data_IF_363639847690
#
_entry.id   IF_363639847690
#
_cell.length_a   1.000
_cell.length_b   1.000
_cell.length_c   1.000
_cell.angle_alpha   90.00
_cell.angle_beta   90.00
_cell.angle_gamma   90.00
#
_symmetry.space_group_name_H-M   'P 1'
#
loop_
_entity.id
_entity.type
_entity.pdbx_description
1 polymer ?
#
# COMPACT_ATOMS: atom_id res chain seq x y z
N UNK A 1 23.85 -7.38 -9.20
CA UNK A 1 22.96 -7.18 -8.15
C UNK A 1 21.63 -5.85 -7.78
N UNK A 2 20.33 -6.48 -8.03
CA UNK A 2 19.75 -5.43 -7.94
C UNK A 2 19.53 -5.08 -5.82
N UNK A 3 19.58 -3.54 -5.71
CA UNK A 3 19.88 -3.43 -4.45
C UNK A 3 18.17 -3.79 -3.65
N UNK A 4 18.43 -4.51 -2.88
CA UNK A 4 17.60 -5.02 -1.61
C UNK A 4 16.76 -3.55 -1.83
N UNK A 5 17.35 -2.51 -1.35
CA UNK A 5 16.40 -0.87 -1.22
C UNK A 5 15.37 -0.62 -2.61
N UNK A 6 15.57 -1.11 -3.44
CA UNK A 6 15.22 -0.98 -4.42
C UNK A 6 14.36 -2.05 -4.67
N UNK A 7 13.96 -2.77 -4.47
CA UNK A 7 12.92 -3.82 -4.21
C UNK A 7 11.88 -3.44 -3.19
N UNK A 8 12.09 -3.20 -1.85
CA UNK A 8 11.63 -3.00 -0.92
C UNK A 8 10.60 -1.87 -1.06
N UNK A 9 11.46 -0.65 -1.46
CA UNK A 9 10.55 0.73 -1.84
C UNK A 9 9.63 0.15 -3.07
N UNK A 10 9.98 -0.88 -4.18
CA UNK A 10 9.11 -1.25 -5.14
C UNK A 10 7.99 -1.84 -4.53
N UNK A 11 8.14 -2.81 -3.42
CA UNK A 11 6.83 -3.64 -3.24
C UNK A 11 5.67 -2.71 -2.12
N UNK A 12 6.19 -1.75 -1.64
CA UNK A 12 5.80 -0.73 -0.91
C UNK A 12 4.53 0.44 -1.75
N UNK A 13 5.81 0.77 -2.95
CA UNK A 13 4.99 1.12 -3.95
C UNK A 13 3.57 0.74 -4.48
N UNK A 14 3.98 -0.85 -4.57
CA UNK A 14 2.71 -1.76 -5.18
C UNK A 14 1.78 -2.04 -4.07
N UNK A 15 1.43 -2.15 -2.41
CA UNK A 15 1.08 -2.52 -2.05
C UNK A 15 0.21 -0.79 -1.78
N UNK A 16 1.15 -0.07 -1.79
CA UNK A 16 -0.05 1.36 -1.60
C UNK A 16 -1.07 1.61 -3.01
N UNK A 17 -0.12 1.33 -3.99
CA UNK A 17 -1.43 1.29 -5.66
C UNK A 17 -2.57 0.12 -5.19
N UNK A 18 -1.96 -0.97 -4.91
CA UNK A 18 -3.40 -2.01 -4.76
C UNK A 18 -4.39 -1.44 -4.31
N UNK A 19 -4.25 -1.18 -2.64
CA UNK A 19 -4.95 -0.22 -1.79
C UNK A 19 -5.43 1.09 -2.43
N UNK A 20 -5.22 1.87 -3.01
CA UNK A 20 -5.44 2.68 -3.95
C UNK A 20 -6.55 2.17 -4.92
N UNK A 21 -6.15 1.32 -5.82
CA UNK A 21 -6.74 0.67 -6.69
C UNK A 21 -8.12 0.61 -6.35
N UNK A 22 -8.41 -0.57 -5.17
CA UNK A 22 -9.24 -1.05 -4.12
C UNK A 22 -10.34 0.16 -3.80
N UNK A 23 -9.80 0.70 -3.23
CA UNK A 23 -10.34 2.06 -3.07
C UNK A 23 -11.22 3.33 -3.83
N UNK A 24 -10.82 3.21 -5.31
CA UNK A 24 -11.09 4.23 -6.23
C UNK A 24 -12.44 3.19 -6.73
N UNK A 25 -12.20 1.27 -6.77
CA UNK A 25 -12.94 0.85 -6.98
C UNK A 25 -14.54 0.87 -6.24
N UNK A 26 -14.31 0.76 -4.89
CA UNK A 26 -15.37 0.91 -4.23
C UNK A 26 -15.81 2.93 -4.24
N UNK A 27 -15.14 3.08 -4.08
CA UNK A 27 -15.81 4.48 -3.85
C UNK A 27 -16.47 4.95 -5.87
N UNK A 28 -15.70 4.53 -6.76
CA UNK A 28 -16.79 5.06 -7.96
C UNK A 28 -18.09 3.77 -7.76
N UNK A 29 -18.46 2.87 -7.27
CA UNK A 29 -19.41 2.16 -7.25
C UNK A 29 -20.33 2.64 -6.15
N UNK A 30 -19.85 3.29 -4.53
CA UNK A 30 -20.51 3.58 -4.06
C UNK A 30 -21.47 5.34 -4.72
N UNK A 31 -19.85 6.17 -5.64
CA UNK A 31 -20.93 7.19 -6.03
C UNK A 31 -22.35 6.77 -7.04
N UNK A 32 -21.48 6.25 -8.13
CA UNK A 32 -22.32 6.01 -9.22
C UNK A 32 -23.68 5.11 -8.67
N UNK A 33 -23.05 4.22 -7.47
CA UNK A 33 -25.16 3.61 -7.03
C UNK A 33 -25.20 4.75 -6.09
N UNK A 34 -24.56 5.60 -5.77
CA UNK A 34 -25.62 6.75 -5.26
C UNK A 34 -26.39 7.53 -6.25
N UNK A 35 -25.77 8.10 -7.22
CA UNK A 35 -26.51 8.50 -8.29
C UNK A 35 -27.41 7.81 -9.26
N UNK A 36 -27.41 6.65 -9.54
CA UNK A 36 -28.60 5.56 -9.72
C UNK A 36 -29.55 5.53 -9.05
N UNK A 37 -29.62 5.50 -7.80
CA UNK A 37 -30.38 5.64 -6.60
C UNK A 37 -31.60 6.76 -6.34
N UNK A 38 -30.23 7.97 -6.72
CA UNK A 38 -31.21 9.46 -6.78
C UNK A 38 -31.57 9.47 -8.27
N UNK A 39 -31.34 8.97 -9.13
CA UNK A 39 -32.36 8.94 -10.42
C UNK A 39 -33.19 8.11 -10.64
N UNK A 40 -33.41 6.85 -10.02
CA UNK A 40 -35.00 6.25 -9.99
C UNK A 40 -35.26 6.78 -9.08
N UNK A 41 -35.01 7.44 -7.75
CA UNK A 41 -36.26 7.82 -6.62
C UNK A 41 -37.29 9.32 -7.57
N UNK A 42 -36.12 10.19 -8.36
CA UNK A 42 -36.67 10.75 -8.96
C UNK A 42 -37.44 10.54 -10.05
N UNK A 43 -37.19 9.63 -10.36
CA UNK A 43 -38.29 8.99 -11.69
C UNK A 43 -39.27 8.80 -11.19
N UNK A 44 -39.57 8.25 -9.91
CA UNK A 44 -40.64 7.31 -9.13
C UNK A 44 -41.85 8.38 -8.48
N UNK A 45 -41.30 9.58 -8.28
CA UNK A 45 -41.89 10.82 -7.64
C UNK A 45 -41.68 12.35 -8.88
N UNK A 46 -42.18 12.45 -9.88
CA UNK A 46 -41.64 13.17 -10.85
C UNK A 46 -42.27 14.36 -10.52
N UNK A 47 -43.45 14.89 -9.34
CA UNK A 47 -43.69 16.02 -9.05
C UNK A 47 -42.83 16.81 -8.28
N UNK A 48 -41.85 16.18 -7.13
CA UNK A 48 -40.49 16.86 -6.97
C UNK A 48 -39.66 17.84 -7.49
N UNK A 49 -39.84 17.62 -9.12
CA UNK A 49 -39.07 18.37 -9.97
C UNK A 49 -39.38 19.28 -10.75
N UNK A 50 -38.66 21.05 -10.40
CA UNK A 50 -38.73 22.19 -10.81
C UNK A 50 -39.30 22.26 -11.92
N UNK A 51 -38.56 21.79 -13.04
CA UNK A 51 -38.47 22.08 -14.64
C UNK A 51 -38.29 20.14 -15.33
N UNK A 52 -38.82 19.79 -16.35
CA UNK A 52 -38.26 19.06 -17.49
C UNK A 52 -36.82 18.93 -17.63
N UNK A 53 -36.53 19.98 -17.68
CA UNK A 53 -34.93 19.98 -18.04
C UNK A 53 -34.23 19.39 -16.48
N UNK A 54 -34.65 19.56 -16.00
CA UNK A 54 -34.08 19.32 -14.28
C UNK A 54 -34.37 17.29 -14.66
N UNK A 55 -35.56 17.04 -15.20
CA UNK A 55 -35.96 15.23 -15.63
C UNK A 55 -34.42 14.93 -16.49
N UNK A 56 -34.74 15.45 -17.38
CA UNK A 56 -33.61 14.90 -18.56
C UNK A 56 -31.87 15.26 -18.29
N UNK A 57 -31.79 16.38 -17.25
CA UNK A 57 -30.09 16.09 -16.54
C UNK A 57 -30.00 14.82 -15.36
N UNK A 58 -31.14 14.22 -15.14
CA UNK A 58 -31.10 13.59 -13.93
C UNK A 58 -31.26 11.96 -14.92
N UNK A 59 -32.12 12.04 -15.88
CA UNK A 59 -31.58 10.61 -16.71
C UNK A 59 -30.51 10.40 -17.13
N UNK A 60 -29.79 11.72 -18.10
CA UNK A 60 -28.80 11.58 -18.68
C UNK A 60 -27.29 11.73 -17.61
N UNK A 61 -27.40 11.84 -16.23
CA UNK A 61 -27.01 11.63 -14.87
C UNK A 61 -26.53 10.13 -14.38
N UNK A 62 -28.10 9.43 -14.63
CA UNK A 62 -28.99 8.35 -14.36
C UNK A 62 -28.05 6.88 -15.35
N UNK A 63 -27.61 7.50 -16.68
CA UNK A 63 -27.68 6.77 -17.73
C UNK A 63 -26.10 6.78 -17.61
N UNK A 64 -25.61 7.98 -17.65
CA UNK A 64 -23.98 8.43 -17.16
C UNK A 64 -23.46 7.06 -15.99
N UNK A 65 -24.75 6.67 -15.08
CA UNK A 65 -23.78 6.54 -13.59
C UNK A 65 -23.63 4.77 -14.22
N UNK A 66 -25.06 4.58 -14.84
CA UNK A 66 -25.29 2.89 -15.17
C UNK A 66 -24.15 2.43 -15.79
N UNK A 67 -23.48 3.23 -16.76
CA UNK A 67 -22.72 2.82 -18.03
C UNK A 67 -21.38 2.84 -17.35
N UNK A 68 -20.62 3.88 -16.11
CA UNK A 68 -20.27 3.77 -15.56
C UNK A 68 -19.73 2.50 -14.13
N UNK A 69 -20.89 2.03 -13.91
CA UNK A 69 -21.10 0.96 -12.83
C UNK A 69 -20.77 -0.05 -13.89
N UNK A 70 -21.16 -0.26 -15.40
CA UNK A 70 -20.35 -1.72 -16.29
C UNK A 70 -19.72 -1.60 -16.41
N UNK A 71 -18.71 -0.18 -16.67
CA UNK A 71 -17.51 0.00 -17.37
C UNK A 71 -16.05 -0.35 -16.53
N UNK A 72 -16.36 0.41 -15.16
CA UNK A 72 -15.65 0.27 -14.20
C UNK A 72 -14.22 0.77 -14.39
N UNK A 73 -14.17 1.93 -15.06
CA UNK A 73 -12.87 2.22 -15.91
C UNK A 73 -12.19 3.47 -14.29
N UNK A 74 -11.19 3.09 -14.24
CA UNK A 74 -10.40 4.07 -13.73
C UNK A 74 -9.67 5.07 -14.15
N UNK A 75 -9.90 5.28 -15.83
CA UNK A 75 -8.83 6.09 -16.23
C UNK A 75 -9.14 8.09 -15.49
N UNK A 76 -8.27 8.81 -15.60
CA UNK A 76 -8.16 9.36 -15.20
C UNK A 76 -9.15 10.86 -16.03
N UNK A 77 -8.80 10.55 -17.39
CA UNK A 77 -10.04 11.37 -18.47
C UNK A 77 -11.48 10.73 -17.99
N UNK A 78 -12.12 9.52 -17.33
CA UNK A 78 -13.25 9.16 -17.10
C UNK A 78 -13.80 9.98 -15.82
N UNK A 79 -12.56 10.42 -14.92
CA UNK A 79 -12.79 10.81 -13.56
C UNK A 79 -12.88 12.38 -13.86
N UNK A 80 -12.39 12.70 -14.69
CA UNK A 80 -12.60 14.33 -15.04
C UNK A 80 -13.93 14.84 -15.56
N UNK A 81 -14.65 13.61 -16.55
CA UNK A 81 -16.24 13.51 -17.08
C UNK A 81 -17.06 13.64 -15.99
N UNK A 82 -16.58 12.52 -15.03
CA UNK A 82 -17.44 12.30 -14.01
C UNK A 82 -17.28 13.93 -12.88
N UNK A 83 -16.15 14.03 -12.48
CA UNK A 83 -15.90 15.75 -11.84
C UNK A 83 -17.07 16.65 -12.52
N UNK A 84 -17.03 16.40 -13.83
CA UNK A 84 -17.76 17.77 -15.26
C UNK A 84 -18.91 17.90 -14.41
N UNK A 85 -19.67 16.22 -14.59
CA UNK A 85 -21.15 15.68 -14.33
C UNK A 85 -21.35 16.47 -12.92
N UNK A 86 -20.64 16.30 -11.93
CA UNK A 86 -20.92 16.63 -10.55
C UNK A 86 -21.18 18.02 -10.68
N UNK A 87 -20.06 18.67 -11.19
CA UNK A 87 -20.49 20.50 -11.22
C UNK A 87 -21.62 20.49 -12.25
N UNK A 88 -21.88 20.07 -13.18
CA UNK A 88 -23.05 20.87 -13.77
C UNK A 88 -24.56 20.00 -12.90
N UNK A 89 -24.20 19.39 -12.52
CA UNK A 89 -25.53 18.79 -11.25
C UNK A 89 -25.53 20.06 -10.18
N UNK A 90 -24.80 20.16 -9.54
CA UNK A 90 -24.92 21.80 -8.76
C UNK A 90 -24.86 23.01 -9.12
N UNK A 91 -24.28 23.11 -10.53
CA UNK A 91 -24.64 24.09 -11.40
C UNK A 91 -26.60 23.82 -11.53
N UNK A 92 -26.93 23.28 -11.93
CA UNK A 92 -28.48 22.77 -12.10
C UNK A 92 -29.15 22.65 -11.17
N UNK A 93 -28.89 23.05 -9.90
CA UNK A 93 -29.77 23.00 -8.72
C UNK A 93 -31.30 24.08 -9.18
N UNK A 94 -31.31 25.18 -10.02
CA UNK A 94 -32.64 25.72 -9.77
C UNK A 94 -33.37 24.89 -10.87
N UNK A 95 -33.29 24.37 -11.86
CA UNK A 95 -33.83 23.44 -12.97
C UNK A 95 -34.49 22.19 -11.86
N UNK A 96 -33.90 21.72 -10.75
CA UNK A 96 -34.41 20.60 -10.09
C UNK A 96 -35.24 20.38 -8.84
N UNK A 97 -35.26 21.81 -8.43
CA UNK A 97 -35.71 22.29 -6.67
C UNK A 97 -36.59 23.71 -7.23
N UNK A 98 -37.91 23.63 -6.68
CA UNK A 98 -38.61 24.76 -7.06
C UNK A 98 -38.47 25.48 -5.59
N UNK A 99 -38.29 26.79 -5.56
CA UNK A 99 -38.19 27.90 -4.55
C UNK A 99 -38.81 27.69 -3.12
N UNK A 100 -40.38 27.48 -2.63
CA UNK A 100 -40.66 27.62 -1.55
C UNK A 100 -40.15 26.49 -0.54
N UNK A 101 -39.81 25.27 -1.21
CA UNK A 101 -39.57 23.91 -0.40
C UNK A 101 -38.14 23.64 -0.80
N UNK A 102 -36.89 24.58 -1.32
CA UNK A 102 -35.16 23.98 -1.08
C UNK A 102 -35.14 23.63 0.25
N UNK A 103 -35.10 23.10 1.46
CA UNK A 103 -34.81 23.01 2.18
C UNK A 103 -34.92 21.34 2.38
N UNK A 104 -36.91 21.15 1.56
CA UNK A 104 -37.03 19.49 1.41
C UNK A 104 -36.27 19.02 0.45
N UNK A 105 -36.57 19.25 -1.26
CA UNK A 105 -36.29 19.07 -2.63
C UNK A 105 -34.79 18.65 -2.63
N UNK A 106 -34.09 19.68 -1.69
CA UNK A 106 -32.59 20.03 -2.21
C UNK A 106 -31.47 18.75 -2.20
N UNK A 107 -32.24 17.21 -2.01
CA UNK A 107 -31.67 16.58 -1.26
C UNK A 107 -31.13 15.86 -2.81
N UNK A 108 -31.05 15.28 -3.57
CA UNK A 108 -30.82 15.05 -4.81
C UNK A 108 -29.03 15.70 -5.44
N UNK A 109 -29.07 17.59 -5.52
CA UNK A 109 -28.00 17.56 -5.86
C UNK A 109 -26.96 16.92 -4.40
N UNK A 110 -27.18 17.63 -3.25
CA UNK A 110 -26.29 17.50 -2.27
C UNK A 110 -25.79 15.95 -1.93
N UNK A 111 -26.89 15.13 -2.64
CA UNK A 111 -26.52 13.13 -2.14
C UNK A 111 -25.29 13.38 -3.54
N UNK A 112 -25.49 13.73 -4.69
CA UNK A 112 -24.88 13.63 -6.12
C UNK A 112 -23.52 14.23 -5.39
N UNK A 113 -23.67 15.53 -5.41
CA UNK A 113 -22.09 16.16 -4.71
C UNK A 113 -21.24 15.93 -3.63
N UNK A 114 -21.72 15.68 -2.55
CA UNK A 114 -21.08 14.92 -0.94
C UNK A 114 -20.71 13.34 -1.28
N UNK A 115 -21.39 12.46 -2.00
CA UNK A 115 -21.16 11.42 -2.52
C UNK A 115 -19.56 11.37 -3.77
N UNK A 116 -19.41 12.57 -4.30
CA UNK A 116 -18.58 12.65 -4.94
C UNK A 116 -17.26 13.44 -3.88
N UNK A 117 -17.84 14.40 -3.53
CA UNK A 117 -16.75 14.54 -2.54
C UNK A 117 -16.03 13.91 -1.81
N UNK A 118 -16.74 12.86 -1.00
CA UNK A 118 -16.33 11.68 -0.54
C UNK A 118 -15.18 10.85 -1.43
N UNK A 119 -15.91 10.75 -2.86
CA UNK A 119 -15.21 9.59 -3.57
C UNK A 119 -13.69 10.25 -4.21
N UNK A 120 -14.00 11.31 -4.36
CA UNK A 120 -12.83 12.40 -4.91
C UNK A 120 -11.86 12.32 -3.66
N UNK A 121 -11.85 12.83 -2.24
CA UNK A 121 -10.80 12.94 -1.30
C UNK A 121 -10.22 11.57 -1.07
N UNK A 122 -11.44 9.79 -1.40
CA UNK A 122 -10.76 8.92 -0.76
C UNK A 122 -9.62 8.70 -1.88
N UNK A 123 -10.05 8.90 -2.78
CA UNK A 123 -9.24 8.31 -4.47
C UNK A 123 -8.13 8.72 -4.78
N UNK A 124 -8.21 10.23 -4.74
CA UNK A 124 -7.11 11.27 -5.39
C UNK A 124 -6.60 11.83 -4.04
N UNK A 125 -5.14 12.36 -4.57
CA UNK A 125 -4.40 13.10 -3.53
C UNK A 125 -4.97 14.59 -3.13
N UNK A 126 -4.71 15.09 -1.67
CA UNK A 126 -5.46 15.78 -1.05
C UNK A 126 -5.44 17.38 -1.62
N UNK A 127 -4.40 16.95 -2.23
CA UNK A 127 -4.03 18.54 -3.41
C UNK A 127 -5.09 18.88 -4.34
N UNK A 128 -5.08 17.72 -5.27
CA UNK A 128 -6.14 17.53 -6.02
C UNK A 128 -7.32 17.68 -5.48
N UNK A 129 -7.83 16.48 -4.81
CA UNK A 129 -9.22 16.72 -4.19
C UNK A 129 -9.85 17.75 -3.55
N UNK A 130 -9.01 18.75 -2.35
CA UNK A 130 -9.26 19.59 -1.61
C UNK A 130 -9.76 20.95 -3.09
N UNK A 131 -9.18 21.41 -4.55
CA UNK A 131 -9.47 22.56 -5.33
C UNK A 131 -11.00 21.51 -5.66
N UNK A 132 -10.92 20.71 -5.97
CA UNK A 132 -12.38 20.21 -6.67
C UNK A 132 -13.42 19.92 -5.73
N UNK A 133 -13.28 19.85 -4.00
CA UNK A 133 -13.90 20.00 -3.60
C UNK A 133 -14.59 21.76 -3.25
N UNK A 134 -13.60 22.20 -3.30
CA UNK A 134 -13.82 23.66 -3.17
C UNK A 134 -14.19 24.14 -4.28
N UNK A 135 -14.49 23.95 -5.61
CA UNK A 135 -15.10 23.78 -6.86
C UNK A 135 -16.92 23.43 -7.06
N UNK A 136 -16.67 22.25 -6.67
CA UNK A 136 -18.12 21.98 -6.14
C UNK A 136 -18.96 22.37 -5.09
N UNK A 137 -18.47 23.06 -4.03
CA UNK A 137 -19.33 23.77 -2.72
C UNK A 137 -19.37 25.13 -3.59
N UNK A 138 -18.02 25.45 -4.66
CA UNK A 138 -18.41 27.18 -4.85
C UNK A 138 -19.84 26.93 -5.87
N UNK A 139 -20.08 26.18 -7.44
CA UNK A 139 -20.76 25.39 -7.86
C UNK A 139 -22.45 25.22 -7.11
N UNK A 140 -21.85 24.44 -6.25
CA UNK A 140 -23.47 24.22 -5.35
C UNK A 140 -24.22 25.45 -5.22
N UNK A 141 -23.08 26.70 -4.03
CA UNK A 141 -23.26 27.48 -3.31
C UNK A 141 -23.75 28.65 -4.99
N UNK A 142 -23.23 28.74 -5.61
CA UNK A 142 -23.92 29.38 -7.26
C UNK A 142 -25.47 28.82 -7.71
N UNK A 143 -25.84 28.25 -7.48
CA UNK A 143 -26.92 27.01 -7.96
C UNK A 143 -27.93 27.05 -6.92
N UNK A 144 -27.53 27.18 -5.49
CA UNK A 144 -28.43 27.47 -4.38
C UNK A 144 -28.74 28.95 -4.01
N UNK A 145 -27.94 29.88 -4.57
CA UNK A 145 -28.29 31.27 -4.70
C UNK A 145 -28.95 32.09 -5.96
N UNK A 146 -29.44 31.02 -7.07
CA UNK A 146 -29.76 30.99 -7.89
C UNK A 146 -31.57 31.19 -7.49
N UNK A 147 -32.28 30.24 -6.53
CA UNK A 147 -32.99 29.99 -6.57
C UNK A 147 -33.22 30.53 -4.79
N UNK A 148 -32.06 31.04 -3.91
CA UNK A 148 -32.92 31.28 -2.44
C UNK A 148 -32.34 32.66 -2.12
N UNK A 149 -32.02 33.43 -2.98
CA UNK A 149 -30.85 34.36 -2.95
C UNK A 149 -29.63 34.02 -1.98
N UNK A 150 -28.58 34.77 -2.85
CA UNK A 150 -27.11 34.85 -1.84
C UNK A 150 -27.05 35.40 -0.34
N UNK A 151 -28.03 35.67 -0.09
CA UNK A 151 -28.00 36.23 1.45
C UNK A 151 -28.43 34.86 2.26
N UNK A 152 -29.14 34.00 1.80
CA UNK A 152 -29.28 33.22 2.91
C UNK A 152 -28.33 31.66 2.43
N UNK A 153 -27.78 31.62 1.33
CA UNK A 153 -26.43 30.95 1.42
C UNK A 153 -25.66 30.33 2.33
N UNK A 154 -25.60 31.25 3.33
CA UNK A 154 -24.37 31.22 4.25
C UNK A 154 -24.85 30.15 5.35
N UNK A 155 -26.71 30.25 5.42
CA UNK A 155 -27.49 29.58 6.09
C UNK A 155 -27.46 27.84 5.89
N UNK A 156 -26.79 27.89 4.58
CA UNK A 156 -27.12 26.66 4.21
C UNK A 156 -26.61 25.49 4.67
N UNK A 157 -26.76 24.63 5.62
CA UNK A 157 -25.83 23.45 6.48
C UNK A 157 -25.22 22.73 5.53
N UNK A 158 -25.37 22.16 4.21
CA UNK A 158 -25.14 21.56 3.59
C UNK A 158 -23.55 22.11 2.91
N UNK A 159 -23.09 23.65 2.82
CA UNK A 159 -21.50 23.69 2.32
C UNK A 159 -20.69 23.21 3.49
N UNK A 160 -21.10 23.54 4.91
CA UNK A 160 -20.37 22.73 5.65
C UNK A 160 -20.24 21.37 5.70
N UNK A 161 -20.90 20.98 5.59
CA UNK A 161 -20.72 19.41 5.66
C UNK A 161 -20.21 18.80 4.14
N UNK A 162 -19.78 19.55 3.35
CA UNK A 162 -19.00 19.21 2.12
C UNK A 162 -17.55 19.34 2.96
N UNK A 163 -16.83 20.57 3.63
CA UNK A 163 -15.57 20.54 4.00
C UNK A 163 -15.49 19.39 5.43
N UNK A 164 -16.34 18.93 6.01
CA UNK A 164 -16.61 17.97 6.97
C UNK A 164 -16.09 16.70 6.26
N UNK A 165 -17.31 16.18 5.23
CA UNK A 165 -17.14 14.92 4.23
C UNK A 165 -15.28 14.62 4.08
N UNK A 166 -14.93 15.93 3.12
CA UNK A 166 -13.85 16.01 2.71
C UNK A 166 -12.87 15.88 3.98
N UNK A 167 -12.83 16.37 5.15
CA UNK A 167 -11.89 16.30 6.21
C UNK A 167 -12.00 14.82 6.48
N UNK A 168 -13.17 14.31 6.66
CA UNK A 168 -13.39 13.31 7.42
C UNK A 168 -12.72 12.08 6.26
N UNK A 169 -13.27 12.22 5.24
CA UNK A 169 -12.31 11.04 3.69
C UNK A 169 -11.11 11.02 3.91
N UNK A 170 -10.59 12.29 4.22
CA UNK A 170 -9.10 12.71 3.94
C UNK A 170 -8.25 12.34 5.65
N UNK A 171 -8.98 12.12 6.49
CA UNK A 171 -8.80 11.56 7.66
C UNK A 171 -8.59 9.87 7.85
N UNK A 172 -9.58 9.79 7.01
CA UNK A 172 -9.89 8.29 7.11
C UNK A 172 -8.66 7.65 5.83
N UNK A 173 -8.31 8.51 4.53
CA UNK A 173 -7.37 7.67 3.64
C UNK A 173 -6.19 8.21 4.32
N UNK A 174 -5.91 8.95 5.39
CA UNK A 174 -4.40 8.97 5.76
C UNK A 174 -4.47 7.89 7.08
N UNK A 175 -5.35 7.89 7.94
CA UNK A 175 -4.81 6.98 8.89
C UNK A 175 -5.21 5.08 8.10
N UNK A 176 -5.75 4.68 7.08
CA UNK A 176 -5.28 3.45 6.07
C UNK A 176 -4.72 3.48 5.63
N UNK A 177 -3.47 4.33 5.04
CA UNK A 177 -2.29 4.43 4.58
C UNK A 177 -1.04 4.05 5.65
N UNK A 178 -1.61 4.92 7.02
CA UNK A 178 -0.57 5.03 7.81
C UNK A 178 -0.54 3.32 8.42
N UNK A 179 -1.84 2.75 8.49
CA UNK A 179 -1.97 1.28 8.87
C UNK A 179 -1.02 0.42 8.07
N UNK A 180 -1.40 0.42 6.54
CA UNK A 180 -0.85 -0.38 5.64
C UNK A 180 0.90 0.08 5.89
N UNK A 181 1.18 1.17 5.98
CA UNK A 181 2.73 1.41 5.85
C UNK A 181 3.40 0.29 7.37
N UNK A 182 2.60 1.02 8.60
CA UNK A 182 2.90 0.05 9.72
C UNK A 182 3.15 -1.47 9.42
N UNK A 183 1.80 -1.85 8.64
CA UNK A 183 1.93 -3.43 8.83
C UNK A 183 3.19 -3.94 7.61
N UNK A 184 3.26 -3.20 6.56
CA UNK A 184 4.38 -3.62 6.04
C UNK A 184 5.68 -3.64 6.50
N UNK A 185 5.92 -2.32 7.13
CA UNK A 185 7.28 -2.44 8.35
C UNK A 185 7.03 -3.38 9.19
N UNK A 186 6.02 -3.84 10.00
CA UNK A 186 6.15 -4.89 11.07
C UNK A 186 6.22 -6.11 10.12
N UNK A 187 6.02 -6.51 8.80
CA UNK A 187 6.08 -7.49 8.26
C UNK A 187 7.46 -8.11 8.10
N UNK A 188 7.76 -6.77 7.45
CA UNK A 188 9.39 -6.68 7.02
C UNK A 188 10.10 -6.76 8.28
N UNK A 189 10.09 -6.72 9.35
CA UNK A 189 11.16 -6.97 10.52
C UNK A 189 10.90 -8.10 10.97
N UNK A 190 9.64 -8.91 10.83
CA UNK A 190 9.84 -10.09 10.90
C UNK A 190 10.10 -11.28 10.43
N UNK A 191 10.20 -10.51 8.62
CA UNK A 191 10.72 -11.88 7.76
C UNK A 191 12.37 -11.70 8.04
N UNK A 192 13.12 -10.39 8.66
CA UNK A 192 14.53 -10.34 8.61
C UNK A 192 14.80 -11.18 10.16
N UNK A 193 13.75 -11.25 10.81
CA UNK A 193 14.02 -11.78 12.01
C UNK A 193 13.95 -13.39 11.84
N UNK A 194 12.91 -13.84 11.26
CA UNK A 194 12.63 -15.26 11.28
C UNK A 194 14.01 -15.75 10.33
N UNK A 195 14.89 -15.24 9.59
CA UNK A 195 16.31 -15.31 8.57
C UNK A 195 17.02 -15.64 9.30
N UNK A 196 17.07 -14.35 10.29
CA UNK A 196 18.25 -13.99 11.18
C UNK A 196 18.30 -14.94 11.90
N UNK A 197 17.25 -15.81 12.85
CA UNK A 197 17.12 -17.42 13.97
C UNK A 197 17.23 -18.46 12.82
N UNK A 198 16.81 -18.65 11.96
CA UNK A 198 17.41 -19.92 10.89
C UNK A 198 18.59 -19.91 11.23
N UNK A 199 19.68 -19.16 10.23
CA UNK A 199 20.94 -18.82 10.07
C UNK A 199 21.69 -19.10 11.17
N UNK A 200 21.21 -18.15 12.52
CA UNK A 200 21.83 -18.03 13.72
C UNK A 200 21.39 -19.60 14.72
N UNK A 201 20.87 -20.58 14.39
CA UNK A 201 20.56 -21.58 14.37
C UNK A 201 21.29 -22.93 13.96
N UNK A 202 20.94 -22.90 12.71
CA UNK A 202 22.67 -23.73 11.51
C UNK A 202 23.86 -23.40 12.30
N UNK A 203 24.18 -21.97 12.33
CA UNK A 203 25.30 -21.73 12.34
C UNK A 203 26.23 -22.60 13.75
N UNK A 204 24.71 -22.54 15.39
CA UNK A 204 25.33 -23.05 16.39
C UNK A 204 24.60 -24.89 15.86
N UNK A 205 24.38 -25.02 15.08
CA UNK A 205 23.97 -26.64 15.18
C UNK A 205 25.60 -27.28 14.18
N UNK A 206 26.09 -26.86 13.37
CA UNK A 206 27.58 -26.46 12.79
C UNK A 206 28.75 -26.56 14.26
N UNK A 207 28.37 -25.71 14.70
CA UNK A 207 29.43 -25.62 16.14
C UNK A 207 29.63 -26.68 16.61
N UNK A 208 28.59 -26.82 17.16
CA UNK A 208 28.22 -28.32 17.79
C UNK A 208 28.67 -30.02 16.79
N UNK A 209 28.68 -29.89 15.77
CA UNK A 209 29.07 -30.72 14.93
C UNK A 209 30.39 -30.79 14.90
N UNK A 210 31.29 -30.25 14.85
CA UNK A 210 32.48 -29.43 14.91
C UNK A 210 32.99 -30.19 16.25
N UNK A 211 32.40 -29.02 17.26
CA UNK A 211 32.71 -29.82 18.73
C UNK A 211 32.78 -31.11 18.76
N UNK A 212 32.08 -32.30 18.33
CA UNK A 212 31.90 -33.61 18.86
C UNK A 212 32.52 -34.46 17.95
N UNK A 213 32.65 -33.70 16.45
CA UNK A 213 34.29 -34.23 16.21
C UNK A 213 35.48 -33.77 16.12
N UNK A 214 35.87 -32.96 16.69
CA UNK A 214 37.30 -32.66 17.51
C UNK A 214 37.39 -33.52 18.02
N UNK A 215 36.24 -33.91 19.57
CA UNK A 215 36.15 -34.67 20.85
C UNK A 215 36.48 -36.04 20.03
N UNK A 216 35.89 -36.56 19.35
CA UNK A 216 36.21 -37.93 18.93
C UNK A 216 37.21 -37.85 18.19
N UNK A 217 37.94 -37.48 17.47
CA UNK A 217 39.53 -37.71 16.87
C UNK A 217 40.50 -37.28 17.99
N UNK A 218 40.11 -36.34 19.27
CA UNK A 218 41.01 -36.28 19.92
C UNK A 218 41.00 -38.14 21.00
N UNK A 219 40.12 -38.26 21.40
CA UNK A 219 39.45 -39.87 22.02
C UNK A 219 40.08 -40.52 21.04
N UNK A 220 40.22 -40.87 19.69
CA UNK A 220 41.20 -41.93 19.00
C UNK A 220 42.01 -42.17 19.04
N UNK A 221 42.91 -40.33 18.83
CA UNK A 221 44.04 -40.39 19.19
C UNK A 221 45.10 -40.53 20.26
N UNK A 222 44.31 -40.24 21.48
CA UNK A 222 44.93 -40.55 22.76
C UNK A 222 44.59 -41.79 23.33
N UNK A 223 43.54 -42.62 22.22
CA UNK A 223 43.43 -44.11 22.31
C UNK A 223 44.27 -44.75 21.96
N UNK A 224 44.67 -44.22 20.85
CA UNK A 224 46.16 -45.17 19.87
C UNK A 224 47.31 -44.61 20.84
N UNK A 225 47.44 -44.01 21.14
CA UNK A 225 48.87 -43.51 21.97
C UNK A 225 48.76 -43.96 23.07
N UNK A 226 47.54 -44.51 23.99
CA UNK A 226 47.76 -44.85 25.06
C UNK A 226 47.67 -47.08 25.03
N UNK A 227 47.68 -47.23 23.89
CA UNK A 227 47.48 -48.63 23.06
C UNK A 227 48.81 -48.95 22.61
N UNK A 228 50.24 -48.22 23.00
CA UNK A 228 51.68 -48.56 22.53
C UNK A 228 52.04 -48.54 21.23
N UNK A 229 51.08 -47.86 20.74
CA UNK A 229 51.54 -47.86 19.37
C UNK A 229 53.02 -46.75 18.90
N UNK A 230 53.65 -47.09 18.17
CA UNK A 230 55.15 -46.51 18.28
C UNK A 230 54.91 -45.70 17.46
N UNK A 231 54.11 -44.42 17.78
CA UNK A 231 53.99 -43.00 17.19
C UNK A 231 55.92 -41.70 17.12
N UNK A 232 55.60 -41.47 15.79
CA UNK A 232 57.48 -41.21 15.95
C UNK A 232 57.31 -39.66 16.55
N UNK A 233 58.21 -39.90 17.91
CA UNK A 233 57.96 -38.43 19.14
C UNK A 233 58.11 -37.23 17.98
N UNK A 234 58.84 -36.78 16.74
CA UNK A 234 58.84 -35.73 15.78
C UNK A 234 58.06 -35.53 15.17
N UNK A 235 56.78 -36.33 14.71
CA UNK A 235 55.89 -36.65 13.83
C UNK A 235 54.88 -35.67 14.93
N UNK A 236 55.00 -35.81 16.51
CA UNK A 236 53.90 -35.56 17.28
C UNK A 236 54.24 -34.02 17.51
N UNK A 237 55.62 -33.78 17.94
CA UNK A 237 55.82 -32.31 18.06
C UNK A 237 55.58 -31.31 17.07
N UNK A 238 55.87 -32.04 15.65
CA UNK A 238 55.19 -30.81 14.38
C UNK A 238 53.85 -30.74 14.21
N UNK A 239 53.25 -31.90 14.67
CA UNK A 239 51.81 -31.30 14.68
C UNK A 239 51.53 -31.03 15.87
N UNK A 240 51.94 -30.80 17.13
CA UNK A 240 51.61 -30.27 18.39
C UNK A 240 51.93 -28.45 18.00
N UNK A 241 52.95 -28.41 17.18
CA UNK A 241 53.50 -27.11 17.11
C UNK A 241 52.46 -26.36 16.38
N UNK A 242 51.81 -26.96 15.30
CA UNK A 242 50.79 -26.60 13.94
C UNK A 242 49.53 -26.10 14.48
N UNK A 243 49.31 -26.96 15.64
CA UNK A 243 48.42 -27.02 16.52
C UNK A 243 47.75 -25.87 17.01
N UNK A 244 49.30 -25.58 17.88
CA UNK A 244 49.34 -24.45 18.92
C UNK A 244 49.78 -23.28 18.17
N UNK A 245 50.08 -22.95 16.71
CA UNK A 245 50.24 -21.54 16.28
C UNK A 245 48.81 -21.57 15.37
N UNK A 246 48.25 -22.29 15.07
CA UNK A 246 46.93 -21.87 14.50
C UNK A 246 45.73 -21.59 15.70
N UNK A 247 46.10 -22.04 17.38
CA UNK A 247 45.44 -21.90 18.44
C UNK A 247 45.95 -19.70 18.80
N UNK A 248 47.45 -19.48 18.91
CA UNK A 248 47.47 -18.42 18.84
C UNK A 248 47.17 -17.29 17.66
N UNK A 249 46.97 -17.25 16.67
CA UNK A 249 46.40 -16.77 15.31
C UNK A 249 44.91 -15.77 16.11
N UNK A 250 44.26 -16.71 17.27
CA UNK A 250 43.15 -16.44 17.85
C UNK A 250 41.69 -16.79 17.07
N UNK A 251 40.72 -16.41 17.54
CA UNK A 251 39.57 -16.42 16.67
C UNK A 251 38.93 -15.74 15.56
N UNK A 252 38.76 -15.90 14.11
CA UNK A 252 38.65 -15.34 13.34
C UNK A 252 37.82 -14.12 13.24
N UNK A 253 38.16 -13.01 13.57
CA UNK A 253 37.37 -11.85 13.40
C UNK A 253 36.30 -11.73 12.31
N UNK A 254 34.84 -11.62 13.07
CA UNK A 254 34.37 -11.48 12.11
C UNK A 254 34.27 -10.22 11.29
N UNK A 255 34.50 -9.25 10.25
CA UNK A 255 34.54 -8.11 9.45
C UNK A 255 33.45 -7.47 10.37
N UNK A 256 33.26 -6.39 11.04
CA UNK A 256 32.03 -5.76 10.87
C UNK A 256 31.58 -4.93 9.67
N UNK A 257 31.16 -5.61 8.98
CA UNK A 257 30.89 -5.01 7.38
C UNK A 257 29.87 -6.55 6.72
N UNK A 258 29.46 -6.15 5.15
CA UNK A 258 29.23 -6.75 4.37
C UNK A 258 30.21 -7.86 3.84
N UNK A 259 30.76 -8.86 4.41
CA UNK A 259 31.73 -10.41 3.78
C UNK A 259 31.66 -10.03 2.45
N UNK A 260 32.29 -10.39 1.36
CA UNK A 260 32.42 -10.68 0.03
C UNK A 260 32.44 -12.28 0.21
N UNK A 261 31.57 -13.31 -0.23
CA UNK A 261 32.08 -14.96 -0.20
C UNK A 261 31.40 -15.29 -1.29
N UNK A 262 31.74 -14.59 -2.66
CA UNK A 262 30.77 -15.28 -3.75
C UNK A 262 32.35 -15.56 -4.27
N UNK A 263 33.46 -15.14 -4.37
CA UNK A 263 35.46 -15.78 -4.13
C UNK A 263 35.63 -17.05 -3.47
N UNK A 264 35.65 -16.66 -2.34
CA UNK A 264 35.52 -17.81 -1.11
C UNK A 264 34.53 -19.29 -1.65
N UNK A 265 33.47 -19.36 -2.11
CA UNK A 265 32.78 -19.71 -2.69
C UNK A 265 32.87 -20.59 -3.83
N UNK A 266 33.20 -20.08 -4.73
CA UNK A 266 33.71 -19.91 -6.20
C UNK A 266 34.88 -21.01 -6.34
N UNK A 267 36.11 -20.96 -5.19
CA UNK A 267 37.02 -21.53 -4.99
C UNK A 267 37.00 -23.28 -4.56
N UNK A 268 35.74 -22.70 -3.28
CA UNK A 268 35.43 -24.15 -3.00
C UNK A 268 34.33 -24.83 -3.68
N UNK A 269 33.69 -24.08 -4.93
CA UNK A 269 32.74 -25.14 -5.98
C UNK A 269 33.73 -25.42 -6.91
N UNK A 270 35.00 -24.80 -7.14
CA UNK A 270 35.98 -25.39 -8.44
C UNK A 270 35.57 -27.08 -8.62
N UNK A 271 35.57 -28.23 -7.46
CA UNK A 271 35.51 -29.10 -7.38
C UNK A 271 34.18 -29.77 -8.05
N UNK A 272 33.20 -29.04 -7.75
CA UNK A 272 31.82 -29.67 -8.00
C UNK A 272 31.20 -29.95 -9.66
N UNK A 273 30.98 -30.85 -10.20
CA UNK A 273 30.98 -31.16 -11.70
C UNK A 273 29.34 -30.52 -11.84
N UNK A 274 28.60 -30.24 -11.39
CA UNK A 274 27.26 -29.94 -11.42
C UNK A 274 27.06 -28.46 -11.75
N UNK A 275 26.55 -28.29 -13.04
CA UNK A 275 26.38 -26.51 -12.94
C UNK A 275 25.93 -25.91 -11.85
N UNK A 276 26.43 -24.64 -11.74
CA UNK A 276 25.72 -23.55 -10.50
C UNK A 276 26.11 -22.01 -10.83
N UNK A 277 25.55 -21.10 -10.66
CA UNK A 277 25.60 -19.75 -11.01
C UNK A 277 25.47 -19.27 -9.46
N UNK A 278 26.51 -18.31 -9.05
CA UNK A 278 26.37 -17.52 -8.35
C UNK A 278 26.44 -16.13 -8.19
N UNK A 279 24.99 -15.66 -7.80
CA UNK A 279 24.95 -14.24 -7.62
C UNK A 279 24.80 -13.32 -6.17
N UNK A 280 26.22 -12.38 -6.66
CA UNK A 280 26.54 -11.73 -5.23
C UNK A 280 27.58 -10.51 -6.02
N UNK A 281 27.96 -9.04 -4.71
CA UNK A 281 28.79 -8.59 -5.47
C UNK A 281 30.38 -8.90 -5.61
N UNK A 282 30.83 -8.67 -6.63
CA UNK A 282 32.62 -8.94 -6.31
C UNK A 282 33.27 -7.85 -5.78
#
# INVERSE_FOLDING_TARGET
MIPTELTAGRRLDSARRHIIDRATTSTLLMRHGANVIVALTMAADPADIATPAGTMLLVVVGLWSAYRLLTRSASPVMTALDFVATVAVCLAVPLMVAGPDFHRSNCAPIAVAGTAVVAFALSLRPRISLPMTVTIAAAYAHGAAQVVGWSQVPEIFNLYYFALQWTASTVMRFVTLRVADAVDAARHAREVMEVNETVNAAVRAYDREQTRLLHDTVASTLMLAGQGAEIPAAGLATQARRDLDVLADGPPQTPDGSVEVVEPLRELAAHLRTPFSFTGFD
#
